data_IF_840276622297
#
_entry.id   IF_840276622297
#
_cell.length_a   1.000
_cell.length_b   1.000
_cell.length_c   1.000
_cell.angle_alpha   90.00
_cell.angle_beta   90.00
_cell.angle_gamma   90.00
#
_symmetry.space_group_name_H-M   'P 1'
#
loop_
_entity.id
_entity.type
_entity.pdbx_description
1 polymer ?
#
# COMPACT_ATOMS: atom_id res chain seq x y z
N UNK A 1 16.20 16.05 2.92
CA UNK A 1 15.04 16.51 3.80
C UNK A 1 14.55 18.18 3.69
N UNK A 2 13.22 18.74 3.73
CA UNK A 2 12.98 20.31 3.63
C UNK A 2 13.58 21.10 4.67
N UNK A 3 14.18 20.69 5.83
CA UNK A 3 14.48 21.34 6.64
C UNK A 3 15.95 20.91 6.49
N UNK A 4 17.11 21.85 5.94
CA UNK A 4 18.29 21.87 6.34
C UNK A 4 19.28 21.45 7.87
N UNK A 5 18.32 21.57 9.10
CA UNK A 5 19.37 21.14 10.00
C UNK A 5 19.21 19.95 10.63
N UNK A 6 17.67 19.72 10.29
CA UNK A 6 17.29 18.12 10.35
C UNK A 6 17.89 16.96 9.43
N UNK A 7 17.88 17.43 8.21
CA UNK A 7 18.95 16.68 6.62
C UNK A 7 20.24 16.42 7.73
N UNK A 8 21.18 17.58 7.74
CA UNK A 8 22.19 17.48 8.33
C UNK A 8 22.36 16.54 9.92
N UNK A 9 21.53 16.88 10.72
CA UNK A 9 21.74 15.84 11.98
C UNK A 9 21.30 14.46 11.23
N UNK A 10 20.75 13.99 10.70
CA UNK A 10 19.84 12.76 9.89
C UNK A 10 21.31 12.49 9.57
N UNK A 11 21.72 12.89 8.77
CA UNK A 11 22.95 12.70 8.29
C UNK A 11 24.14 12.38 9.01
N UNK A 12 24.47 13.17 10.08
CA UNK A 12 25.53 12.77 10.81
C UNK A 12 25.35 11.67 11.89
N UNK A 13 23.99 11.25 11.83
CA UNK A 13 23.30 10.34 12.62
C UNK A 13 23.84 9.02 11.97
N UNK A 14 23.65 9.09 10.44
CA UNK A 14 23.80 7.71 10.37
C UNK A 14 24.90 7.60 9.09
N UNK A 15 25.85 8.70 9.39
CA UNK A 15 26.90 8.81 8.91
C UNK A 15 26.73 8.59 6.67
N UNK A 16 25.72 9.55 6.09
CA UNK A 16 25.71 9.77 5.02
C UNK A 16 26.54 10.57 4.57
N UNK A 17 26.87 10.84 3.82
CA UNK A 17 28.35 11.01 3.51
C UNK A 17 27.81 12.53 2.84
N UNK A 18 26.32 13.24 2.67
CA UNK A 18 25.88 14.10 1.59
C UNK A 18 24.65 14.48 2.54
N UNK A 19 24.30 15.63 2.31
CA UNK A 19 22.80 16.37 3.03
C UNK A 19 21.99 17.27 1.91
N UNK A 20 21.11 17.54 1.46
CA UNK A 20 20.78 18.88 1.09
C UNK A 20 18.98 18.87 1.24
N UNK A 21 18.51 20.12 1.24
CA UNK A 21 17.33 20.72 1.43
C UNK A 21 16.41 20.61 0.01
N UNK A 22 17.26 20.30 -1.06
CA UNK A 22 16.98 20.74 -2.51
C UNK A 22 16.92 19.49 -3.25
N UNK A 23 15.96 18.63 -3.65
CA UNK A 23 15.56 17.74 -4.52
C UNK A 23 16.55 18.02 -5.80
N UNK A 24 16.79 19.15 -6.60
CA UNK A 24 17.82 18.74 -7.40
C UNK A 24 18.82 18.64 -7.40
N UNK A 25 19.60 18.81 -6.51
CA UNK A 25 20.77 18.55 -5.99
C UNK A 25 21.01 16.69 -5.76
N UNK A 26 19.96 16.06 -5.46
CA UNK A 26 20.15 14.50 -5.42
C UNK A 26 19.80 14.45 -7.17
N UNK A 27 18.85 14.89 -7.72
CA UNK A 27 19.33 14.66 -9.36
C UNK A 27 20.55 15.13 -9.99
N UNK A 28 21.47 16.26 -9.64
CA UNK A 28 22.57 16.27 -9.74
C UNK A 28 23.75 15.83 -9.44
N UNK A 29 23.80 14.87 -8.13
CA UNK A 29 24.28 14.00 -7.66
C UNK A 29 24.48 12.42 -8.77
N UNK A 30 26.00 11.99 -7.99
CA UNK A 30 25.96 11.01 -8.73
C UNK A 30 25.09 9.42 -8.24
N UNK A 31 24.39 9.46 -7.41
CA UNK A 31 23.30 8.54 -7.32
C UNK A 31 22.85 7.79 -8.48
N UNK A 32 22.86 6.43 -8.44
CA UNK A 32 22.27 5.69 -9.53
C UNK A 32 20.69 5.46 -8.96
N UNK A 33 20.11 5.69 -7.82
CA UNK A 33 18.71 5.37 -7.51
C UNK A 33 18.60 6.57 -6.69
N UNK A 34 17.18 6.71 -6.55
CA UNK A 34 16.07 7.84 -5.31
C UNK A 34 15.21 6.92 -4.92
N UNK A 35 15.50 7.44 -3.47
CA UNK A 35 14.13 6.87 -2.68
C UNK A 35 13.48 7.90 -2.72
N UNK A 36 12.10 8.27 -2.67
CA UNK A 36 11.06 8.93 -2.20
C UNK A 36 10.56 8.61 -1.86
N UNK A 37 10.10 9.63 0.01
CA UNK A 37 9.47 9.11 0.85
C UNK A 37 8.71 10.46 1.23
N UNK A 38 8.45 11.03 0.51
CA UNK A 38 7.51 11.81 0.60
C UNK A 38 6.05 12.16 1.08
N UNK A 39 5.14 12.92 1.21
CA UNK A 39 4.07 12.57 0.72
C UNK A 39 3.50 12.40 -0.26
N UNK A 40 2.51 11.36 -0.57
CA UNK A 40 2.22 10.89 -1.85
C UNK A 40 1.53 12.45 -3.18
N UNK A 41 1.67 13.66 -2.39
CA UNK A 41 1.35 14.58 -3.57
C UNK A 41 2.72 15.07 -4.16
N UNK A 42 3.43 14.42 -3.69
CA UNK A 42 4.71 14.94 -4.18
C UNK A 42 5.83 14.05 -4.96
N UNK A 43 5.30 12.49 -4.85
CA UNK A 43 5.50 11.42 -5.33
C UNK A 43 5.57 11.52 -7.17
N UNK A 44 4.59 11.72 -7.89
CA UNK A 44 4.67 12.55 -9.46
C UNK A 44 5.79 13.18 -9.71
N UNK A 45 5.55 14.68 -9.24
CA UNK A 45 6.76 15.36 -9.64
C UNK A 45 8.05 15.17 -9.29
N UNK A 46 8.46 14.48 -8.41
CA UNK A 46 9.71 13.99 -7.79
C UNK A 46 10.20 12.16 -8.31
N UNK A 47 9.10 11.40 -8.93
CA UNK A 47 9.53 10.21 -9.34
C UNK A 47 9.66 10.74 -11.16
N UNK A 48 8.73 11.16 -11.37
CA UNK A 48 8.99 12.22 -13.11
C UNK A 48 10.37 12.43 -13.34
N UNK A 49 11.00 13.74 -12.39
CA UNK A 49 12.11 14.44 -12.32
C UNK A 49 12.98 13.48 -12.69
N UNK A 50 13.03 12.43 -11.64
CA UNK A 50 14.27 11.45 -11.35
C UNK A 50 14.21 10.65 -12.80
N UNK A 51 13.08 9.80 -12.96
CA UNK A 51 13.33 9.56 -14.73
C UNK A 51 13.93 9.79 -15.61
N UNK A 52 13.56 11.23 -16.01
CA UNK A 52 13.65 12.39 -16.48
C UNK A 52 15.44 12.47 -16.45
N UNK A 53 15.92 12.54 -15.33
CA UNK A 53 17.46 12.32 -15.22
C UNK A 53 18.01 11.15 -15.17
N UNK A 54 17.54 10.31 -15.88
CA UNK A 54 17.83 8.55 -15.95
C UNK A 54 18.33 7.93 -14.44
N UNK A 55 17.63 8.25 -13.63
CA UNK A 55 17.95 7.81 -12.18
C UNK A 55 16.58 6.70 -12.28
N UNK A 56 17.21 5.66 -11.72
CA UNK A 56 16.27 4.47 -11.06
C UNK A 56 15.57 5.24 -9.51
N UNK A 57 13.97 4.59 -9.51
CA UNK A 57 13.41 4.98 -9.10
C UNK A 57 12.43 4.19 -7.48
N UNK A 58 12.44 3.92 -6.38
CA UNK A 58 11.96 3.14 -5.22
C UNK A 58 10.77 4.17 -5.02
N UNK A 59 9.88 4.21 -4.96
CA UNK A 59 8.53 4.76 -4.29
C UNK A 59 8.21 4.40 -3.17
N UNK A 60 7.65 5.48 -2.32
CA UNK A 60 6.97 5.12 -1.50
C UNK A 60 5.17 4.82 -1.86
N UNK A 61 4.15 4.20 -0.86
CA UNK A 61 2.97 3.96 -1.41
C UNK A 61 1.94 4.88 -1.16
N UNK A 62 1.15 5.09 -1.48
CA UNK A 62 0.91 4.78 -2.79
C UNK A 62 1.57 5.59 -3.66
N UNK A 63 1.77 4.92 -4.88
CA UNK A 63 2.69 5.60 -6.20
C UNK A 63 1.96 7.09 -6.35
N UNK A 64 0.82 7.47 -6.58
CA UNK A 64 0.08 8.73 -7.36
C UNK A 64 -1.15 9.24 -6.42
N UNK A 65 -1.38 10.06 -6.47
CA UNK A 65 -2.83 10.64 -6.07
C UNK A 65 -4.19 10.00 -7.34
N UNK A 66 -3.85 9.62 -8.20
CA UNK A 66 -4.48 9.21 -9.24
C UNK A 66 -3.75 8.74 -10.10
N UNK A 67 -5.06 7.08 -11.06
CA UNK A 67 -4.07 6.16 -11.90
C UNK A 67 -3.76 6.91 -12.77
N UNK A 68 -4.08 8.04 -13.82
CA UNK A 68 -3.55 8.59 -14.76
C UNK A 68 -1.72 9.06 -14.82
N UNK A 69 -1.60 9.64 -13.66
CA UNK A 69 -0.38 10.31 -12.78
C UNK A 69 0.68 9.05 -12.85
N UNK A 70 0.31 7.99 -12.28
CA UNK A 70 0.59 6.64 -12.24
C UNK A 70 0.78 5.62 -13.58
N UNK A 71 0.18 5.74 -14.49
CA UNK A 71 0.00 5.27 -15.95
C UNK A 71 1.63 6.03 -16.20
N UNK A 72 1.32 7.14 -16.53
CA UNK A 72 2.38 7.83 -16.93
C UNK A 72 4.18 7.99 -16.98
N UNK A 73 3.55 7.48 -15.22
CA UNK A 73 5.05 7.38 -14.46
C UNK A 73 5.73 5.83 -14.73
N UNK A 74 4.77 5.07 -15.12
CA UNK A 74 4.60 3.47 -15.19
C UNK A 74 5.46 3.51 -16.81
N UNK A 75 4.81 4.60 -17.70
CA UNK A 75 5.22 4.51 -19.33
C UNK A 75 6.42 5.10 -19.32
N UNK A 76 6.87 5.94 -18.92
CA UNK A 76 8.10 6.51 -18.61
C UNK A 76 9.26 5.71 -18.36
N UNK A 77 9.18 4.85 -17.20
CA UNK A 77 10.03 4.20 -16.59
C UNK A 77 10.28 3.19 -17.81
N UNK A 78 9.05 2.38 -18.31
CA UNK A 78 9.77 1.48 -19.76
C UNK A 78 10.49 2.19 -20.46
N UNK A 79 9.92 3.39 -21.04
CA UNK A 79 10.29 4.24 -22.51
C UNK A 79 12.58 4.38 -21.79
N UNK A 80 12.75 4.72 -20.79
CA UNK A 80 13.94 5.02 -19.91
C UNK A 80 14.77 3.83 -19.77
N UNK A 81 13.84 2.92 -19.66
CA UNK A 81 14.46 1.00 -19.45
C UNK A 81 15.28 1.34 -17.80
N UNK A 82 14.27 2.20 -16.82
CA UNK A 82 14.92 1.97 -15.59
C UNK A 82 14.34 1.11 -14.83
N UNK A 83 14.77 0.60 -13.69
CA UNK A 83 14.00 0.29 -12.25
C UNK A 83 13.31 1.60 -11.76
N UNK A 84 11.97 0.64 -12.09
CA UNK A 84 10.96 1.64 -10.60
C UNK A 84 9.95 0.65 -10.23
N UNK A 85 10.29 1.14 -8.59
CA UNK A 85 9.58 0.23 -7.52
C UNK A 85 8.46 0.89 -6.33
N UNK A 86 7.42 0.55 -6.25
CA UNK A 86 6.79 0.78 -5.42
C UNK A 86 6.87 0.08 -4.29
N UNK A 87 7.06 0.72 -2.92
CA UNK A 87 7.52 0.22 -1.69
C UNK A 87 6.29 -0.30 -0.67
N UNK A 88 5.24 -1.60 -1.92
CA UNK A 88 4.41 -2.40 -0.96
C UNK A 88 5.22 -3.58 -0.42
N UNK A 89 5.89 -3.56 0.73
CA UNK A 89 6.69 -4.41 1.38
C UNK A 89 5.82 -5.92 2.20
N UNK A 90 4.43 -5.54 2.46
CA UNK A 90 3.51 -6.42 2.84
C UNK A 90 3.64 -7.88 2.34
N UNK A 91 4.22 -7.91 0.99
CA UNK A 91 4.69 -8.76 -0.01
C UNK A 91 5.87 -9.95 0.45
N UNK A 92 6.83 -9.20 1.36
CA UNK A 92 7.91 -9.93 1.64
C UNK A 92 7.68 -10.59 2.63
N UNK A 93 6.76 -10.67 3.82
CA UNK A 93 6.37 -11.46 4.58
C UNK A 93 6.64 -12.47 4.19
N UNK A 94 7.49 -13.98 4.91
CA UNK A 94 7.26 -14.82 4.31
C UNK A 94 6.28 -16.19 4.18
N UNK A 95 5.60 -15.64 4.89
CA UNK A 95 4.22 -16.75 4.86
C UNK A 95 3.42 -15.79 3.82
N UNK A 96 3.40 -14.55 3.65
CA UNK A 96 3.22 -13.96 2.09
C UNK A 96 3.55 -14.68 0.99
N UNK A 97 5.12 -14.95 0.57
CA UNK A 97 5.65 -15.20 0.22
C UNK A 97 5.66 -16.74 -0.33
N UNK A 98 5.19 -17.80 0.51
CA UNK A 98 4.20 -19.01 0.97
C UNK A 98 3.15 -18.89 0.24
N UNK A 99 2.41 -18.01 0.73
CA UNK A 99 0.75 -17.81 0.28
C UNK A 99 0.58 -18.34 -1.52
N UNK A 100 1.86 -16.80 -2.26
CA UNK A 100 1.77 -16.93 -3.42
C UNK A 100 1.89 -18.09 -3.86
N UNK A 101 3.15 -19.14 -4.05
CA UNK A 101 3.61 -20.26 -4.03
C UNK A 101 2.56 -21.43 -3.97
N UNK A 102 1.76 -21.23 -2.81
CA UNK A 102 0.54 -22.48 -3.01
C UNK A 102 -0.55 -21.80 -4.03
N UNK A 103 -0.75 -20.72 -4.37
CA UNK A 103 -2.05 -20.15 -5.07
C UNK A 103 -1.33 -20.45 -6.31
N UNK A 104 -0.15 -20.34 -6.64
CA UNK A 104 0.48 -20.81 -8.44
C UNK A 104 1.05 -22.12 -8.12
N UNK A 105 0.38 -23.16 -7.31
CA UNK A 105 0.92 -24.43 -7.89
C UNK A 105 -0.40 -25.23 -8.48
N UNK A 106 -0.06 -25.89 -9.44
CA UNK A 106 -0.80 -26.65 -10.22
C UNK A 106 -2.31 -27.31 -9.74
N UNK A 107 -2.04 -27.73 -8.34
CA UNK A 107 -3.23 -28.64 -7.51
C UNK A 107 -3.84 -27.12 -6.26
N UNK A 108 -3.76 -25.93 -6.91
CA UNK A 108 -4.54 -24.94 -5.79
C UNK A 108 -5.91 -25.00 -6.24
N UNK A 109 -6.24 -24.84 -7.91
CA UNK A 109 -7.33 -24.96 -8.54
C UNK A 109 -7.67 -23.45 -8.82
N UNK A 110 -8.86 -23.39 -9.13
CA UNK A 110 -9.59 -21.93 -9.54
C UNK A 110 -9.76 -20.97 -8.35
N UNK A 111 -9.16 -19.67 -8.24
CA UNK A 111 -10.19 -18.76 -7.32
C UNK A 111 -11.14 -18.20 -7.81
N UNK A 112 -12.14 -18.72 -6.72
CA UNK A 112 -13.44 -18.02 -7.02
C UNK A 112 -14.10 -17.17 -5.63
N UNK A 113 -13.63 -17.15 -4.75
CA UNK A 113 -13.77 -16.09 -3.74
C UNK A 113 -12.56 -15.97 -2.89
N UNK A 114 -12.44 -14.34 -3.24
CA UNK A 114 -11.11 -13.33 -2.41
C UNK A 114 -11.69 -12.52 -1.58
N UNK A 115 -11.58 -12.69 -0.13
CA UNK A 115 -12.18 -12.20 0.88
C UNK A 115 -10.78 -11.40 1.71
N UNK A 116 -11.16 -10.36 2.62
CA UNK A 116 -10.04 -9.72 3.76
C UNK A 116 -10.29 -8.88 3.92
N UNK A 117 -9.49 -8.53 4.91
CA UNK A 117 -9.91 -7.47 6.00
C UNK A 117 -8.58 -6.49 6.19
N UNK A 118 -8.36 -5.21 6.25
CA UNK A 118 -7.38 -4.32 6.64
C UNK A 118 -7.73 -3.72 7.67
N UNK A 119 -7.40 -3.83 9.52
CA UNK A 119 -7.98 -2.72 10.06
C UNK A 119 -7.03 -2.76 11.21
N UNK A 120 -7.00 -1.24 11.85
CA UNK A 120 -6.08 -0.58 12.74
C UNK A 120 -6.93 0.59 13.67
N UNK A 121 -5.87 0.61 14.92
CA UNK A 121 -6.68 1.54 15.71
C UNK A 121 -6.03 2.71 15.73
N UNK A 122 -5.14 3.31 14.38
CA UNK A 122 -4.19 4.73 15.23
C UNK A 122 -4.79 5.85 14.90
N UNK A 123 -6.36 5.67 14.55
CA UNK A 123 -7.17 6.91 14.22
C UNK A 123 -8.15 7.01 14.91
N UNK A 124 -8.39 6.49 16.04
CA UNK A 124 -9.39 6.23 17.24
C UNK A 124 -9.12 7.60 17.77
N UNK A 125 -10.60 8.79 18.10
CA UNK A 125 -9.79 9.51 18.61
C UNK A 125 -9.93 9.88 20.33
N UNK A 126 -8.82 10.54 21.33
CA UNK A 126 -7.60 11.11 20.24
C UNK A 126 -6.87 10.84 19.59
N UNK A 127 -6.48 11.31 18.24
CA UNK A 127 -5.75 10.67 17.55
C UNK A 127 -4.75 11.96 17.04
N UNK A 128 -3.27 11.47 16.99
CA UNK A 128 -1.94 12.93 16.39
C UNK A 128 -3.15 13.58 14.73
N UNK A 129 -2.75 14.43 14.72
CA UNK A 129 -3.05 15.10 13.38
C UNK A 129 -1.71 14.71 12.84
N UNK A 130 -1.81 14.63 11.65
CA UNK A 130 -0.79 14.49 10.54
C UNK A 130 -1.49 14.87 9.65
N UNK A 131 -0.22 15.21 7.77
CA UNK A 131 -0.42 15.24 6.64
C UNK A 131 -1.72 14.27 5.47
N UNK A 132 -1.71 13.33 6.38
CA UNK A 132 -2.94 12.12 6.25
C UNK A 132 -4.22 12.52 5.99
N UNK A 133 -4.48 13.70 6.67
CA UNK A 133 -5.80 14.39 7.26
C UNK A 133 -6.05 15.92 6.33
N UNK A 134 -4.77 15.76 6.20
CA UNK A 134 -4.68 16.93 4.62
C UNK A 134 -5.13 16.71 3.16
N UNK A 135 -6.01 16.95 2.62
CA UNK A 135 -6.30 16.54 1.05
C UNK A 135 -5.27 16.81 0.10
N UNK A 136 -4.68 17.85 0.69
CA UNK A 136 -3.64 18.82 -0.65
C UNK A 136 -2.43 17.84 -0.84
N UNK A 137 -2.31 16.56 0.50
CA UNK A 137 -0.94 16.31 0.63
C UNK A 137 -1.06 13.88 1.12
N UNK A 138 -2.44 14.11 1.29
CA UNK A 138 -2.66 12.65 1.34
C UNK A 138 -3.62 12.16 0.15
N UNK A 139 -4.30 13.08 -0.96
CA UNK A 139 -5.17 12.97 -1.78
C UNK A 139 -6.38 12.84 -0.45
N UNK A 140 -7.85 12.30 -1.61
CA UNK A 140 -9.29 12.51 -0.83
C UNK A 140 -9.77 11.23 -0.14
N UNK A 141 -8.56 10.35 -0.01
CA UNK A 141 -8.92 8.84 0.53
C UNK A 141 -7.70 8.45 1.80
N UNK A 142 -8.27 7.76 3.00
CA UNK A 142 -7.38 7.61 4.43
C UNK A 142 -6.93 6.26 3.74
N UNK A 143 -8.38 5.88 4.73
CA UNK A 143 -8.55 3.96 5.00
C UNK A 143 -7.99 3.50 3.33
N UNK A 144 -8.34 3.72 1.99
CA UNK A 144 -8.65 3.03 1.18
C UNK A 144 -6.95 3.25 0.49
N UNK A 145 -6.61 4.48 1.05
CA UNK A 145 -4.69 4.66 0.40
C UNK A 145 -3.86 4.19 1.27
N UNK A 146 -4.24 4.41 2.74
CA UNK A 146 -3.24 3.99 3.45
C UNK A 146 -3.30 2.26 3.72
N UNK A 147 -4.28 1.92 3.74
CA UNK A 147 -4.14 0.02 3.96
C UNK A 147 -4.43 -0.60 3.45
N UNK A 148 -6.27 0.00 2.16
CA UNK A 148 -6.21 -0.78 1.50
C UNK A 148 -5.45 -0.81 0.28
N UNK A 149 -4.82 -0.15 -0.03
CA UNK A 149 -3.42 -0.01 -1.37
C UNK A 149 -2.74 -0.89 -1.08
N UNK A 150 -2.47 -1.48 0.22
CA UNK A 150 -1.45 -3.10 0.81
C UNK A 150 -2.42 -4.35 0.66
N UNK A 151 -3.55 -4.36 0.71
CA UNK A 151 -4.74 -5.39 0.58
C UNK A 151 -4.71 -5.81 -0.72
N UNK A 152 -4.86 -4.66 -1.52
CA UNK A 152 -5.23 -4.92 -3.27
C UNK A 152 -3.94 -5.56 -4.09
N UNK A 153 -2.48 -4.53 -3.64
CA UNK A 153 -1.54 -5.38 -3.88
C UNK A 153 -0.86 -6.88 -3.58
N UNK A 154 -1.19 -6.94 -2.43
CA UNK A 154 -0.97 -8.91 -2.14
C UNK A 154 -2.33 -9.46 -2.66
N UNK A 155 -3.79 -9.01 -2.99
CA UNK A 155 -4.31 -9.84 -3.90
C UNK A 155 -3.58 -10.61 -4.93
N UNK A 156 -3.17 -9.35 -5.74
CA UNK A 156 -2.86 -9.18 -6.97
C UNK A 156 -1.58 -10.03 -7.13
N UNK A 157 -0.41 -9.67 -5.75
CA UNK A 157 0.57 -10.60 -5.98
C UNK A 157 0.32 -12.06 -5.69
N UNK A 158 -0.44 -12.46 -4.56
CA UNK A 158 -1.09 -14.03 -4.72
C UNK A 158 -1.72 -14.49 -5.90
N UNK A 159 -2.72 -14.17 -6.75
CA UNK A 159 -3.67 -14.80 -7.42
C UNK A 159 -3.27 -14.52 -8.95
N UNK A 160 -2.30 -13.12 -8.99
CA UNK A 160 -1.89 -12.80 -10.36
C UNK A 160 -3.24 -12.65 -11.25
N UNK A 161 -4.37 -12.01 -10.68
CA UNK A 161 -5.62 -11.75 -11.19
C UNK A 161 -5.70 -10.18 -10.67
N UNK A 162 -6.10 -9.48 -11.81
CA UNK A 162 -6.18 -7.97 -11.85
C UNK A 162 -8.40 -8.04 -11.30
N UNK A 163 -8.33 -7.08 -10.49
CA UNK A 163 -9.27 -6.52 -10.08
C UNK A 163 -10.14 -5.69 -11.05
N UNK A 164 -11.29 -6.19 -11.90
CA UNK A 164 -12.21 -5.77 -12.59
C UNK A 164 -13.14 -4.66 -12.65
N UNK A 165 -13.96 -4.55 -11.22
CA UNK A 165 -14.76 -3.57 -11.19
C UNK A 165 -14.97 -3.56 -9.22
N UNK A 166 -15.28 -2.48 -8.98
CA UNK A 166 -15.89 -2.87 -7.37
C UNK A 166 -17.25 -2.08 -7.33
N UNK A 167 -17.47 -1.84 -5.77
CA UNK A 167 -18.76 -1.21 -5.46
C UNK A 167 -18.30 -0.96 -4.10
N UNK A 168 -18.47 0.15 -3.90
CA UNK A 168 -17.81 0.36 -2.14
C UNK A 168 -18.82 1.47 -1.12
N UNK A 169 -18.98 1.24 -0.15
CA UNK A 169 -19.46 2.36 0.93
C UNK A 169 -18.62 3.29 1.76
N UNK A 170 -18.73 4.05 2.29
CA UNK A 170 -17.38 5.05 2.93
C UNK A 170 -18.21 4.98 4.46
N UNK A 171 -17.41 5.30 5.40
CA UNK A 171 -17.77 5.33 6.62
C UNK A 171 -17.04 6.63 7.09
N UNK A 172 -17.48 7.60 7.54
CA UNK A 172 -16.68 8.99 8.02
C UNK A 172 -17.33 9.09 9.64
N UNK A 173 -17.32 8.95 10.45
CA UNK A 173 -17.96 8.20 12.19
C UNK A 173 -17.83 10.16 12.49
N UNK A 174 -16.70 10.81 12.22
CA UNK A 174 -16.25 11.90 13.15
C UNK A 174 -15.68 12.87 12.02
N UNK A 175 -16.81 13.37 11.42
CA UNK A 175 -16.45 14.81 10.50
C UNK A 175 -16.04 15.99 11.03
N UNK A 176 -16.29 16.68 11.98
CA UNK A 176 -16.10 17.71 13.22
C UNK A 176 -15.20 17.15 13.81
N UNK A 177 -14.03 17.47 14.26
CA UNK A 177 -12.87 17.16 15.06
C UNK A 177 -12.33 18.43 15.45
N UNK A 178 -11.69 18.61 16.68
CA UNK A 178 -11.05 19.86 17.45
C UNK A 178 -9.67 20.04 17.86
N UNK A 179 -8.74 20.06 17.07
CA UNK A 179 -7.31 20.23 16.79
C UNK A 179 -6.63 21.10 17.95
N UNK A 180 -5.86 20.41 18.79
CA UNK A 180 -4.71 21.39 19.90
C UNK A 180 -3.65 20.72 19.96
N UNK A 181 -2.54 21.40 20.28
CA UNK A 181 -1.41 20.40 20.77
C UNK A 181 -0.67 19.56 19.69
N UNK A 182 -1.23 19.26 18.43
CA UNK A 182 -0.93 18.32 16.98
C UNK A 182 -2.14 16.94 17.19
N UNK A 183 -2.73 16.86 18.34
CA UNK A 183 -3.70 16.07 18.64
C UNK A 183 -5.50 16.44 17.83
N UNK A 184 -5.84 15.51 17.75
CA UNK A 184 -7.10 15.55 17.53
C UNK A 184 -8.22 15.15 18.62
N UNK A 185 -9.28 15.33 18.92
CA UNK A 185 -10.54 15.35 20.05
C UNK A 185 -11.93 15.15 18.99
N UNK A 186 -12.75 14.11 19.76
CA UNK A 186 -14.27 14.40 19.19
C UNK A 186 -15.22 14.97 19.58
N UNK A 187 -14.78 16.02 20.79
CA UNK A 187 -15.48 17.17 21.24
C UNK A 187 -14.54 18.41 21.44
N UNK A 188 -14.90 19.49 21.16
CA UNK A 188 -14.07 21.11 21.89
C UNK A 188 -13.37 20.82 22.87
N UNK A 189 -11.99 21.29 22.84
CA UNK A 189 -11.18 21.01 24.08
C UNK A 189 -10.80 22.89 24.54
N UNK A 190 -10.33 23.12 25.48
CA UNK A 190 -10.26 24.79 25.67
C UNK A 190 -9.23 25.27 25.08
N UNK A 191 -9.69 25.91 24.02
CA UNK A 191 -8.52 26.39 22.73
C UNK A 191 -8.22 25.80 21.44
N UNK A 192 -9.08 25.10 21.45
CA UNK A 192 -9.03 23.99 20.49
C UNK A 192 -9.39 24.66 19.15
N UNK A 193 -8.77 24.23 17.30
CA UNK A 193 -9.41 24.63 16.58
C UNK A 193 -10.38 23.63 16.14
N UNK A 194 -11.23 24.39 15.51
CA UNK A 194 -12.10 23.10 14.50
C UNK A 194 -11.73 22.79 13.62
N UNK A 195 -11.54 21.65 13.15
CA UNK A 195 -11.66 21.28 11.57
C UNK A 195 -12.13 19.98 11.15
N UNK A 196 -12.56 20.11 9.82
CA UNK A 196 -13.55 19.23 9.28
C UNK A 196 -12.77 18.02 8.42
N UNK A 197 -12.53 17.27 8.74
CA UNK A 197 -12.62 15.93 8.07
C UNK A 197 -12.90 15.12 7.37
N UNK A 198 -13.24 14.68 5.56
CA UNK A 198 -13.74 14.71 4.38
C UNK A 198 -13.56 12.90 4.45
N UNK A 199 -12.08 12.41 4.63
CA UNK A 199 -11.66 11.02 4.40
C UNK A 199 -12.09 10.18 4.97
N UNK A 200 -12.34 9.13 4.58
CA UNK A 200 -13.34 8.09 5.10
C UNK A 200 -12.06 7.18 6.41
N UNK A 201 -13.04 6.97 7.70
CA UNK A 201 -12.27 5.73 8.56
C UNK A 201 -12.26 4.61 8.10
N UNK A 202 -13.16 4.21 7.45
CA UNK A 202 -13.63 2.83 6.80
C UNK A 202 -14.32 2.53 5.89
N UNK A 203 -14.16 1.66 5.37
CA UNK A 203 -14.37 1.17 3.89
C UNK A 203 -14.97 -0.40 3.65
N UNK A 204 -16.11 -0.78 3.16
CA UNK A 204 -16.50 -2.13 2.40
C UNK A 204 -16.71 -2.17 1.18
N UNK A 205 -16.09 -2.65 0.68
CA UNK A 205 -15.87 -2.58 -0.95
C UNK A 205 -16.22 -4.21 -1.45
N UNK A 206 -17.09 -4.46 -2.35
CA UNK A 206 -17.12 -5.55 -3.00
C UNK A 206 -16.70 -5.61 -4.31
N UNK A 207 -16.04 -6.87 -4.76
CA UNK A 207 -14.74 -6.85 -5.84
C UNK A 207 -14.86 -7.88 -7.25
N UNK A 208 -14.78 -7.79 -8.54
CA UNK A 208 -14.89 -8.62 -9.27
C UNK A 208 -13.26 -8.75 -9.88
N UNK A 209 -13.57 -9.93 -10.28
CA UNK A 209 -11.70 -10.28 -10.76
C UNK A 209 -11.96 -10.86 -11.92
N UNK A 210 -10.43 -10.88 -13.22
CA UNK A 210 -10.71 -11.01 -14.33
C UNK A 210 -10.77 -12.49 -14.84
N UNK A 211 -10.96 -13.65 -13.71
CA UNK A 211 -11.44 -15.16 -14.26
C UNK A 211 -13.50 -15.10 -13.79
N UNK A 212 -13.35 -14.04 -13.45
CA UNK A 212 -14.85 -14.33 -12.81
C UNK A 212 -15.02 -14.66 -11.22
N UNK A 213 -14.27 -14.49 -10.82
CA UNK A 213 -14.07 -14.20 -9.30
C UNK A 213 -14.91 -13.27 -8.45
N UNK A 214 -15.61 -13.83 -7.31
CA UNK A 214 -15.84 -12.40 -6.76
C UNK A 214 -15.20 -12.25 -5.49
N UNK A 215 -15.48 -10.77 -4.86
CA UNK A 215 -14.58 -10.85 -3.41
C UNK A 215 -15.30 -9.90 -2.74
N UNK A 216 -14.72 -9.01 -1.51
CA UNK A 216 -14.46 -8.53 -0.76
C UNK A 216 -13.85 -7.82 0.97
N UNK A 217 -13.49 -6.72 0.51
CA UNK A 217 -12.77 -6.05 1.42
C UNK A 217 -13.17 -5.44 2.70
N UNK A 218 -12.92 -5.40 3.69
CA UNK A 218 -13.04 -4.35 4.81
C UNK A 218 -12.18 -4.35 5.67
N UNK A 219 -12.15 -2.49 5.30
CA UNK A 219 -11.04 -1.44 5.97
C UNK A 219 -11.42 -0.89 7.08
N UNK A 220 -10.99 -0.57 7.75
CA UNK A 220 -10.94 0.40 8.87
C UNK A 220 -9.53 0.75 9.99
N UNK A 221 -9.62 2.30 9.77
CA UNK A 221 -8.26 2.81 11.07
C UNK A 221 -8.74 3.18 12.37
N UNK A 222 -10.11 2.61 13.02
CA UNK A 222 -11.01 2.96 13.94
C UNK A 222 -11.55 2.15 14.44
N UNK A 223 -10.49 0.29 14.89
CA UNK A 223 -11.12 -0.86 15.22
C UNK A 223 -10.60 -0.97 16.84
N UNK A 224 -10.85 -0.87 17.59
CA UNK A 224 -9.96 -0.89 18.58
C UNK A 224 -9.93 -2.68 18.58
N UNK A 225 -8.35 -2.38 19.17
CA UNK A 225 -7.78 -3.80 19.87
C UNK A 225 -6.93 -4.62 18.88
N UNK A 226 -6.77 -3.64 16.97
CA UNK A 226 -6.61 -4.16 15.42
C UNK A 226 -4.86 -3.19 15.61
N UNK A 227 -4.23 -3.38 16.30
CA UNK A 227 -3.10 -2.99 15.71
C UNK A 227 -2.72 -2.51 14.38
N UNK A 228 -2.30 -3.46 13.94
CA UNK A 228 -2.19 -3.57 12.40
C UNK A 228 -2.62 -4.70 11.67
N UNK A 229 -3.77 -5.63 11.47
CA UNK A 229 -4.37 -6.86 11.63
C UNK A 229 -4.85 -6.40 9.80
N UNK A 230 -4.03 -7.08 9.12
CA UNK A 230 -4.00 -7.51 7.56
C UNK A 230 -4.55 -8.67 7.61
N UNK A 231 -5.85 -9.46 6.90
CA UNK A 231 -5.98 -10.63 6.41
C UNK A 231 -6.68 -10.87 5.00
N UNK A 232 -6.17 -12.09 4.34
CA UNK A 232 -5.90 -12.23 3.02
C UNK A 232 -6.63 -14.03 3.20
N UNK A 233 -7.98 -14.13 2.62
CA UNK A 233 -8.51 -15.35 2.22
C UNK A 233 -8.85 -15.67 0.75
N UNK A 234 -8.37 -16.38 0.31
CA UNK A 234 -8.64 -16.92 -1.29
C UNK A 234 -9.11 -18.45 -1.27
N UNK A 235 -10.53 -18.68 -1.79
CA UNK A 235 -11.14 -20.07 -2.25
C UNK A 235 -10.76 -20.28 -3.43
N UNK A 236 -10.52 -21.22 -3.89
CA UNK A 236 -10.74 -21.72 -5.20
C UNK A 236 -11.53 -23.40 -5.36
N UNK A 237 -11.72 -23.74 -6.33
CA UNK A 237 -12.91 -25.07 -6.52
C UNK A 237 -12.16 -26.09 -5.75
N UNK A 238 -10.96 -26.47 -5.33
CA UNK A 238 -10.03 -27.42 -4.99
C UNK A 238 -10.03 -26.96 -3.49
N UNK A 239 -9.05 -26.01 -2.85
CA UNK A 239 -8.75 -25.43 -1.63
C UNK A 239 -8.97 -24.03 -0.93
N UNK A 240 -8.68 -23.72 0.08
CA UNK A 240 -8.45 -22.88 0.50
C UNK A 240 -7.39 -22.04 1.09
N UNK A 241 -6.70 -21.22 0.95
CA UNK A 241 -5.42 -20.70 1.66
C UNK A 241 -5.88 -19.42 2.29
N UNK A 242 -5.01 -18.80 3.75
CA UNK A 242 -5.68 -18.18 4.04
C UNK A 242 -3.97 -17.44 5.04
N UNK A 243 -3.60 -16.20 5.24
CA UNK A 243 -2.91 -15.13 6.21
C UNK A 243 -3.21 -14.29 7.29
N UNK A 244 -2.93 -13.73 8.15
CA UNK A 244 -3.15 -12.84 9.00
C UNK A 244 -1.82 -12.51 9.92
N UNK A 245 -1.47 -11.55 9.62
CA UNK A 245 -0.35 -10.89 10.04
C UNK A 245 -0.07 -10.35 11.58
N UNK A 246 -1.47 -10.96 12.62
CA UNK A 246 -1.45 -11.01 13.79
C UNK A 246 -1.23 -12.36 14.22
N UNK A 247 -0.65 -13.54 13.32
CA UNK A 247 0.21 -14.59 13.43
C UNK A 247 0.93 -14.59 12.36
N UNK A 248 2.01 -14.10 12.32
CA UNK A 248 2.72 -13.36 10.81
C UNK A 248 3.45 -14.16 9.84
N UNK A 249 4.41 -15.41 11.00
CA UNK A 249 4.48 -16.47 10.71
C UNK A 249 3.59 -18.04 9.60
N UNK A 250 2.57 -17.66 10.25
CA UNK A 250 1.48 -18.74 9.70
C UNK A 250 1.28 -18.90 8.62
N UNK A 251 0.82 -19.80 7.69
CA UNK A 251 -0.15 -19.63 6.05
C UNK A 251 -0.74 -21.32 6.78
N UNK A 252 -2.31 -21.03 6.80
CA UNK A 252 -3.29 -22.34 6.28
C UNK A 252 -3.87 -22.51 5.18
N UNK A 253 -3.31 -23.95 4.92
CA UNK A 253 -4.35 -24.27 4.02
C UNK A 253 -5.40 -24.80 4.79
N UNK A 254 -6.36 -25.51 3.46
CA UNK A 254 -7.53 -26.44 3.79
C UNK A 254 -7.96 -27.02 2.30
N UNK A 255 -8.36 -28.75 2.51
CA UNK A 255 -9.39 -28.99 1.50
C UNK A 255 -10.78 -29.97 1.89
N UNK A 256 -11.29 -29.91 1.27
CA UNK A 256 -12.58 -30.43 1.48
C UNK A 256 -12.20 -31.75 2.52
N UNK A 257 -12.71 -32.07 3.62
CA UNK A 257 -12.48 -33.33 4.59
C UNK A 257 -11.33 -33.61 5.19
N UNK A 258 -10.78 -32.84 4.53
CA UNK A 258 -8.82 -32.87 5.27
C UNK A 258 -8.67 -32.05 6.26
N UNK A 259 -9.59 -31.19 6.94
CA UNK A 259 -9.16 -30.34 7.93
C UNK A 259 -8.39 -28.91 7.46
N UNK A 260 -8.01 -28.68 8.48
CA UNK A 260 -6.87 -27.05 8.34
C UNK A 260 -5.38 -27.77 8.73
N UNK A 261 -4.51 -27.29 7.47
CA UNK A 261 -3.14 -27.24 7.62
C UNK A 261 -2.50 -25.92 8.04
N UNK A 262 -1.45 -26.23 9.06
CA UNK A 262 -0.90 -24.82 9.05
C UNK A 262 0.36 -25.31 8.91
N UNK A 263 1.03 -23.96 8.40
CA UNK A 263 2.58 -23.88 8.08
C UNK A 263 3.65 -22.77 8.93
N UNK A 264 4.37 -23.26 9.70
CA UNK A 264 4.29 -22.16 10.49
C UNK A 264 6.38 -21.54 9.85
N UNK A 265 7.07 -20.82 9.95
CA UNK A 265 7.80 -20.55 9.20
C UNK A 265 8.48 -20.23 10.50
N UNK A 266 9.69 -20.89 11.21
CA UNK A 266 10.43 -21.18 12.57
C UNK A 266 11.33 -19.98 12.95
N UNK A 267 11.81 -19.16 11.49
CA UNK A 267 12.75 -18.33 12.33
C UNK A 267 11.73 -16.51 11.04
N UNK A 268 10.85 -16.45 10.99
CA UNK A 268 9.67 -15.48 9.88
C UNK A 268 11.00 -13.92 10.86
N UNK A 269 11.10 -13.44 9.83
CA UNK A 269 11.26 -11.95 10.52
C UNK A 269 10.13 -11.35 10.61
N UNK A 270 10.62 -10.00 11.04
CA UNK A 270 9.36 -8.79 11.92
C UNK A 270 8.60 -8.27 10.32
N UNK A 271 8.29 -7.18 10.84
CA UNK A 271 7.54 -5.74 9.96
C UNK A 271 8.48 -5.48 8.97
N UNK A 272 10.28 -4.93 10.14
CA UNK A 272 11.19 -4.62 9.45
C UNK A 272 11.93 -5.02 8.20
N UNK A 273 12.09 -6.20 8.18
CA UNK A 273 12.65 -7.45 7.52
C UNK A 273 11.90 -7.59 5.99
N UNK A 274 10.90 -6.73 6.29
CA UNK A 274 10.04 -7.14 4.74
C UNK A 274 10.71 -5.69 3.96
N UNK A 275 10.92 -4.39 4.63
CA UNK A 275 11.64 -3.61 3.79
C UNK A 275 13.08 -3.99 3.23
N UNK A 276 14.05 -5.03 4.05
CA UNK A 276 15.19 -5.29 4.24
C UNK A 276 14.81 -6.62 2.43
N UNK A 277 14.02 -7.13 3.02
CA UNK A 277 14.01 -8.09 1.65
C UNK A 277 13.51 -7.10 0.57
N UNK A 278 12.72 -6.63 0.42
CA UNK A 278 12.16 -5.31 -0.41
C UNK A 278 13.76 -4.57 -1.25
N UNK A 279 14.22 -4.17 -0.42
CA UNK A 279 14.98 -3.52 -1.26
C UNK A 279 15.91 -4.30 -1.67
N UNK A 280 16.52 -5.36 -0.72
CA UNK A 280 17.92 -6.50 -1.91
C UNK A 280 17.20 -7.34 -3.19
N UNK A 281 15.93 -7.44 -3.20
CA UNK A 281 15.36 -8.03 -4.26
C UNK A 281 15.72 -6.77 -5.58
N UNK A 282 15.04 -5.03 -5.24
CA UNK A 282 15.12 -4.37 -5.85
C UNK A 282 16.65 -3.92 -6.32
N UNK A 283 17.71 -3.69 -5.50
CA UNK A 283 19.10 -3.40 -5.74
C UNK A 283 19.66 -5.10 -6.66
N UNK A 284 19.22 -6.28 -6.27
CA UNK A 284 19.83 -6.90 -7.15
C UNK A 284 19.14 -7.46 -8.03
N UNK A 285 17.88 -6.80 -8.44
CA UNK A 285 17.63 -6.60 -9.97
C UNK A 285 18.32 -5.48 -10.79
N UNK A 286 18.59 -4.48 -9.95
CA UNK A 286 19.65 -3.46 -10.78
C UNK A 286 21.02 -3.52 -11.12
N UNK A 287 21.36 -4.58 -9.75
CA UNK A 287 23.12 -4.84 -10.53
C UNK A 287 22.84 -5.65 -11.12
N UNK A 288 21.94 -6.71 -11.51
CA UNK A 288 22.41 -7.99 -12.33
C UNK A 288 21.85 -7.78 -13.73
N UNK A 289 21.05 -6.37 -14.05
CA UNK A 289 20.34 -6.06 -14.81
C UNK A 289 18.39 -6.94 -15.35
N UNK A 290 18.68 -7.78 -14.59
CA UNK A 290 17.81 -8.78 -14.96
C UNK A 290 16.08 -8.42 -13.88
N UNK A 291 15.67 -8.80 -14.92
CA UNK A 291 13.78 -8.20 -13.76
C UNK A 291 13.72 -9.16 -13.08
N UNK A 292 13.23 -8.37 -12.10
CA UNK A 292 13.05 -9.37 -10.38
C UNK A 292 11.56 -8.76 -10.59
N UNK A 293 11.07 -9.83 -8.99
CA UNK A 293 9.52 -10.09 -8.73
C UNK A 293 9.13 -8.85 -7.83
N UNK A 294 9.91 -7.75 -7.41
CA UNK A 294 9.70 -6.48 -6.90
C UNK A 294 8.06 -5.72 -7.06
N UNK A 295 7.33 -5.07 -6.67
CA UNK A 295 6.57 -4.41 -7.05
C UNK A 295 6.76 -2.90 -7.94
N UNK A 296 6.68 -3.14 -9.30
CA UNK A 296 6.65 -2.37 -10.06
C UNK A 296 6.02 -1.12 -9.97
N UNK A 297 6.20 -0.09 -10.73
CA UNK A 297 5.30 1.10 -11.12
C UNK A 297 3.97 0.67 -11.74
N UNK A 298 3.92 -0.49 -12.64
CA UNK A 298 2.60 -1.28 -13.16
C UNK A 298 1.99 -1.28 -11.99
N UNK A 299 2.61 -2.30 -11.06
CA UNK A 299 1.57 -2.91 -9.69
C UNK A 299 1.15 -1.57 -9.02
N UNK A 300 1.76 -0.60 -9.10
CA UNK A 300 1.26 0.92 -8.48
C UNK A 300 0.59 1.29 -9.14
N UNK A 301 0.28 1.34 -10.60
CA UNK A 301 -0.54 1.71 -11.56
C UNK A 301 -1.83 1.06 -11.56
N UNK A 302 -1.80 -0.52 -11.38
CA UNK A 302 -3.11 -1.06 -11.42
C UNK A 302 -3.51 -0.56 -9.62
N UNK A 303 -3.02 -0.23 -8.70
CA UNK A 303 -3.26 -0.62 -7.81
C UNK A 303 -4.06 1.35 -7.13
N UNK A 304 -3.36 2.20 -7.67
CA UNK A 304 -3.83 3.38 -7.77
C UNK A 304 -5.34 3.28 -8.61
N UNK A 305 -5.82 3.22 -9.88
CA UNK A 305 -6.53 2.71 -10.59
C UNK A 305 -8.21 1.79 -9.82
N UNK A 306 -7.14 0.87 -9.42
CA UNK A 306 -8.64 0.36 -8.01
C UNK A 306 -8.86 1.37 -7.02
N UNK A 307 -7.99 1.85 -6.30
CA UNK A 307 -8.76 2.69 -4.86
C UNK A 307 -9.50 4.50 -6.24
N UNK A 308 -8.99 4.42 -7.06
CA UNK A 308 -10.12 5.16 -7.72
C UNK A 308 -10.92 5.03 -8.05
N UNK A 309 -11.07 3.36 -8.53
CA UNK A 309 -12.65 2.91 -8.93
C UNK A 309 -13.27 2.86 -7.68
N UNK A 310 -12.78 2.50 -6.60
CA UNK A 310 -13.34 2.72 -5.25
C UNK A 310 -14.17 4.12 -4.74
N UNK A 311 -13.23 4.80 -4.70
CA UNK A 311 -13.56 6.36 -4.35
C UNK A 311 -14.54 6.95 -5.26
N UNK A 312 -14.72 6.32 -6.74
CA UNK A 312 -15.70 7.14 -7.98
C UNK A 312 -17.08 6.23 -7.23
N UNK A 313 -17.57 4.97 -7.29
CA UNK A 313 -18.35 4.23 -6.65
C UNK A 313 -18.99 4.62 -5.10
N UNK A 314 -17.79 5.26 -4.13
CA UNK A 314 -18.38 5.51 -2.92
C UNK A 314 -19.00 6.77 -3.46
N UNK A 315 -18.72 7.69 -4.14
CA UNK A 315 -19.31 8.78 -4.37
C UNK A 315 -20.87 8.56 -4.93
N UNK A 316 -20.87 7.82 -5.97
CA UNK A 316 -21.90 7.57 -7.04
C UNK A 316 -22.99 6.07 -6.13
N UNK A 317 -23.24 6.38 -4.89
CA UNK A 317 -24.16 6.02 -4.22
C UNK A 317 -24.02 4.07 -4.16
N UNK A 318 -22.28 3.71 -4.22
CA UNK A 318 -22.13 2.44 -4.11
C UNK A 318 -22.38 1.62 -5.24
N UNK A 319 -22.62 2.31 -6.58
CA UNK A 319 -22.85 1.56 -8.57
C UNK A 319 -21.78 1.02 -7.75
N UNK A 320 -21.32 -0.30 -9.26
CA UNK A 320 -20.67 -0.69 -9.62
C UNK A 320 -19.84 0.00 -10.68
N UNK A 321 -18.14 0.29 -10.19
CA UNK A 321 -17.48 1.27 -11.09
C UNK A 321 -16.28 0.14 -11.66
N UNK A 322 -16.15 0.30 -13.19
CA UNK A 322 -15.29 -0.37 -13.81
C UNK A 322 -13.49 0.17 -13.41
N UNK A 323 -12.79 -0.50 -13.00
CA UNK A 323 -11.27 -0.43 -13.29
C UNK A 323 -10.62 0.10 -14.20
N UNK A 324 -9.98 1.08 -14.92
CA UNK A 324 -9.49 1.19 -16.32
C UNK A 324 -8.48 1.92 -15.99
#
# INVERSE_FOLDING_TARGET
GRDQSKAKAFAETWNIPSHSNQFTDALASGVDCIHICTPPAMHYDMAKAALLAGKHVICEKPLCLNSEQARELYQLAQEKVLLAAVNFNVRYHEACQRGRKIVAAPGFGTPRLIHGSYLQEFHILPAQYMWRYIPEFGGPMRAVTEIGSHWIDLVRFWTGLEITAVSANFGCFHKDRYKKDGMMFAAPQPGSEHITVESEDAAVVSLQFSNGAIGSLLLSEVSHGRSNCIKIEISSDENSVWWCSETPYQVHTARQFEGVTSVTNAFGGGFPDTFSSFFEEAYTSLESGKSGNYPSFYDGYQNAAVCEAIYQSAKNHSEWTEVK
#
